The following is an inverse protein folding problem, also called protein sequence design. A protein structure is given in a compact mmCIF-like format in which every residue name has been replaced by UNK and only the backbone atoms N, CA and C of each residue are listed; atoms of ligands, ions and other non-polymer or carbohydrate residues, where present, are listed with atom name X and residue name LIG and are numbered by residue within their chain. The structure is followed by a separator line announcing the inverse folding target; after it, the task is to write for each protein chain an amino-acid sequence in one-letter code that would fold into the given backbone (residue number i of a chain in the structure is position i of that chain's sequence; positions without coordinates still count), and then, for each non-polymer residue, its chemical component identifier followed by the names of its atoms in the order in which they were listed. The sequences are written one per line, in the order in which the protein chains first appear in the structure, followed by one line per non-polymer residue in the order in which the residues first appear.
data_IF_521352713712
#
_entry.id   IF_521352713712
#
_cell.length_a   1.000
_cell.length_b   1.000
_cell.length_c   1.000
_cell.angle_alpha   90.00
_cell.angle_beta   90.00
_cell.angle_gamma   90.00
#
_symmetry.space_group_name_H-M   'P 1'
#
loop_
_entity.id
_entity.type
_entity.pdbx_description
1 polymer ?
#
# COMPACT_ATOMS: atom_id res chain seq x y z
N UNK A 1 -27.45 -6.71 -8.12
CA UNK A 1 -27.14 -7.62 -6.87
C UNK A 1 -26.05 -6.44 -6.00
N UNK A 2 -26.47 -6.34 -5.03
CA UNK A 2 -25.58 -5.90 -4.23
C UNK A 2 -24.42 -6.93 -3.25
N UNK A 3 -23.06 -6.84 -3.88
CA UNK A 3 -22.41 -8.22 -3.35
C UNK A 3 -21.84 -7.85 -2.14
N UNK A 4 -22.39 -9.23 -1.46
CA UNK A 4 -22.13 -8.97 0.11
C UNK A 4 -20.64 -8.49 0.20
N UNK A 5 -19.74 -7.62 0.98
CA UNK A 5 -18.75 -7.35 1.11
C UNK A 5 -17.92 -8.32 2.76
N UNK A 6 -16.78 -8.92 2.70
CA UNK A 6 -15.99 -9.53 3.92
C UNK A 6 -15.19 -8.83 3.90
N UNK A 7 -14.38 -9.04 5.46
CA UNK A 7 -13.35 -9.04 6.13
C UNK A 7 -12.81 -10.04 6.25
N UNK A 8 -11.45 -10.11 5.58
CA UNK A 8 -10.55 -11.50 6.01
C UNK A 8 -9.29 -10.88 6.37
N UNK A 9 -8.86 -11.44 7.90
CA UNK A 9 -7.63 -11.09 8.33
C UNK A 9 -6.71 -12.21 8.95
N UNK A 10 -5.55 -12.19 8.19
CA UNK A 10 -4.94 -13.41 8.46
C UNK A 10 -3.58 -13.19 9.03
N UNK A 11 -2.44 -14.12 9.57
CA UNK A 11 -0.68 -14.17 10.24
C UNK A 11 -0.85 -14.96 9.26
N UNK A 12 0.82 -14.55 8.71
CA UNK A 12 1.81 -15.62 8.02
C UNK A 12 3.22 -15.58 8.72
N UNK A 13 4.27 -16.26 8.77
CA UNK A 13 5.78 -15.98 8.64
C UNK A 13 6.50 -16.17 7.59
N UNK A 14 7.09 -14.91 7.19
CA UNK A 14 7.94 -14.99 6.39
C UNK A 14 8.84 -15.89 6.21
N UNK A 15 9.41 -16.42 5.10
CA UNK A 15 10.28 -17.88 5.11
C UNK A 15 11.65 -17.00 5.10
N UNK A 16 12.12 -16.04 4.50
CA UNK A 16 12.83 -15.11 4.14
C UNK A 16 13.21 -14.26 5.41
N UNK A 17 14.61 -14.31 6.43
CA UNK A 17 15.16 -13.26 6.81
C UNK A 17 15.20 -11.50 5.99
N UNK A 18 14.34 -10.88 6.32
CA UNK A 18 14.56 -9.55 6.23
C UNK A 18 16.43 -8.75 6.41
N UNK A 19 16.98 -8.79 5.33
CA UNK A 19 18.18 -8.13 5.85
C UNK A 19 18.32 -6.57 6.70
N UNK A 20 18.98 -6.58 7.53
CA UNK A 20 18.86 -5.45 9.12
C UNK A 20 19.74 -4.21 8.01
N UNK A 21 18.87 -3.68 7.32
CA UNK A 21 18.49 -2.00 6.96
C UNK A 21 19.06 -0.96 7.55
N UNK A 22 19.86 -0.19 8.35
CA UNK A 22 20.05 0.56 9.00
C UNK A 22 19.32 2.12 8.87
N UNK A 23 18.46 1.90 7.48
CA UNK A 23 17.55 2.86 6.95
C UNK A 23 16.76 2.29 5.89
N UNK A 24 15.37 1.93 5.64
CA UNK A 24 14.38 1.72 4.84
C UNK A 24 14.08 0.24 4.75
N UNK A 25 12.89 0.11 3.99
CA UNK A 25 12.50 -1.35 3.80
C UNK A 25 13.20 -2.29 3.25
N UNK A 26 12.99 -3.56 3.68
CA UNK A 26 13.91 -4.80 3.05
C UNK A 26 13.41 -4.73 1.46
N UNK A 27 14.41 -4.92 0.54
CA UNK A 27 14.08 -4.94 -0.95
C UNK A 27 13.10 -6.38 -1.15
N UNK A 28 13.20 -7.57 -0.35
CA UNK A 28 12.03 -8.46 -0.76
C UNK A 28 10.81 -8.11 0.14
N UNK A 29 10.28 -7.18 0.80
CA UNK A 29 9.43 -6.74 1.35
C UNK A 29 9.01 -6.02 0.73
N UNK A 30 9.84 -5.33 0.04
CA UNK A 30 9.57 -3.47 -0.99
C UNK A 30 8.55 -4.59 -2.46
N UNK A 31 8.93 -5.85 -2.54
CA UNK A 31 8.87 -6.43 -3.54
C UNK A 31 7.39 -6.85 -3.93
N UNK A 32 7.35 -7.66 -2.28
CA UNK A 32 5.91 -8.68 -1.83
C UNK A 32 4.59 -7.28 -1.80
N UNK A 33 4.93 -6.06 -1.48
CA UNK A 33 4.30 -5.36 -1.47
C UNK A 33 3.90 -4.63 -2.50
N UNK A 34 4.58 -4.64 -3.38
CA UNK A 34 4.60 -3.91 -4.68
C UNK A 34 3.36 -5.08 -5.94
N UNK A 35 3.71 -6.15 -5.61
CA UNK A 35 3.31 -7.44 -5.74
C UNK A 35 1.77 -7.56 -5.71
N UNK A 36 1.74 -7.43 -4.14
CA UNK A 36 0.23 -7.18 -3.35
C UNK A 36 -0.29 -6.25 -3.90
N UNK A 37 -0.31 -4.76 -3.59
CA UNK A 37 -1.01 -3.46 -4.68
C UNK A 37 -1.49 -4.24 -5.72
N UNK A 38 -0.71 -4.39 -6.90
CA UNK A 38 -1.30 -4.54 -8.15
C UNK A 38 -2.33 -5.40 -8.28
N UNK A 39 -1.72 -6.78 -7.44
CA UNK A 39 -2.71 -8.04 -7.57
C UNK A 39 -4.46 -7.36 -6.82
N UNK A 40 -4.21 -6.85 -5.76
CA UNK A 40 -5.38 -6.25 -4.81
C UNK A 40 -5.81 -5.26 -5.52
N UNK A 41 -5.29 -4.21 -6.16
CA UNK A 41 -6.15 -3.30 -6.71
C UNK A 41 -7.03 -3.75 -8.63
N UNK A 42 -6.32 -4.53 -8.67
CA UNK A 42 -7.16 -5.61 -10.14
C UNK A 42 -8.08 -6.48 -9.18
N UNK A 43 -8.66 -6.98 -8.03
CA UNK A 43 -9.32 -7.65 -7.50
C UNK A 43 -10.36 -7.40 -7.03
N UNK A 44 -10.42 -5.53 -7.22
CA UNK A 44 -10.88 -4.46 -6.04
C UNK A 44 -10.86 -4.91 -4.72
N UNK A 45 -9.60 -5.34 -4.32
CA UNK A 45 -9.78 -5.64 -2.59
C UNK A 45 -8.84 -4.70 -1.88
N UNK A 46 -9.38 -4.00 -0.92
CA UNK A 46 -8.67 -2.80 -0.36
C UNK A 46 -8.63 -4.01 0.81
N UNK A 47 -7.40 -2.68 1.77
CA UNK A 47 -7.04 -2.96 3.27
C UNK A 47 -5.57 -2.40 3.30
N UNK A 48 -5.04 -3.36 4.78
CA UNK A 48 -3.52 -2.90 4.85
C UNK A 48 -2.66 -4.35 5.44
N UNK A 49 -1.39 -3.92 5.04
CA UNK A 49 -0.06 -5.21 5.17
C UNK A 49 0.58 -4.55 6.61
N UNK A 50 0.89 -4.97 7.59
CA UNK A 50 2.07 -4.66 7.93
C UNK A 50 2.93 -6.01 8.43
N UNK A 51 4.24 -5.64 8.31
CA UNK A 51 5.08 -6.81 8.75
C UNK A 51 6.08 -6.44 9.78
N UNK A 52 6.13 -7.14 10.66
CA UNK A 52 6.87 -6.88 12.09
C UNK A 52 7.76 -8.06 12.65
N UNK A 53 8.58 -8.38 13.31
CA UNK A 53 8.85 -9.80 14.09
C UNK A 53 9.11 -10.68 12.67
N UNK A 54 9.33 -10.87 11.84
CA UNK A 54 9.24 -11.91 11.54
C UNK A 54 7.95 -12.73 10.60
N UNK A 55 6.59 -11.41 10.75
CA UNK A 55 4.92 -11.91 10.93
C UNK A 55 4.83 -11.06 10.16
N UNK A 56 3.87 -11.31 9.14
CA UNK A 56 2.95 -10.36 8.36
C UNK A 56 1.80 -10.63 9.15
N UNK A 57 1.00 -9.26 8.91
CA UNK A 57 -0.26 -9.36 9.37
C UNK A 57 -1.00 -8.42 7.86
N UNK A 58 -1.76 -9.29 7.41
CA UNK A 58 -2.97 -8.46 6.59
C UNK A 58 -4.27 -8.83 7.05
N UNK A 59 -4.96 -7.18 6.81
CA UNK A 59 -6.25 -7.08 6.53
C UNK A 59 -6.72 -6.99 5.10
N UNK A 60 -7.50 -7.26 4.80
CA UNK A 60 -8.41 -6.90 3.03
C UNK A 60 -10.25 -7.33 3.38
N UNK A 61 -10.77 -6.26 2.15
CA UNK A 61 -11.90 -6.36 2.57
C UNK A 61 -12.53 -6.12 1.07
N UNK A 62 -12.97 -6.72 0.71
CA UNK A 62 -13.61 -7.38 -0.78
C UNK A 62 -14.79 -8.07 -0.69
N UNK A 63 -15.10 -8.77 -2.09
CA UNK A 63 -16.20 -9.76 -2.35
C UNK A 63 -15.64 -11.06 -2.09
N UNK A 64 -16.31 -11.74 -1.22
CA UNK A 64 -15.89 -13.23 -0.86
C UNK A 64 -15.26 -13.93 -1.93
N UNK A 65 -15.77 -13.95 -3.32
CA UNK A 65 -14.81 -14.61 -4.31
C UNK A 65 -13.51 -14.53 -4.26
N UNK A 66 -13.20 -13.02 -4.44
CA UNK A 66 -12.11 -12.16 -4.45
C UNK A 66 -10.95 -12.40 -3.36
N UNK A 67 -11.81 -12.52 -1.75
CA UNK A 67 -10.74 -13.05 -1.02
C UNK A 67 -10.78 -14.37 -0.88
N UNK A 68 -11.60 -15.25 -1.31
CA UNK A 68 -11.43 -16.85 -1.30
C UNK A 68 -10.28 -17.32 -2.31
N UNK A 69 -10.43 -16.46 -3.82
CA UNK A 69 -9.28 -16.69 -4.60
C UNK A 69 -7.86 -16.01 -4.27
N UNK A 70 -7.73 -14.94 -3.43
CA UNK A 70 -6.55 -14.47 -3.07
C UNK A 70 -6.23 -15.77 -2.08
N UNK A 71 -6.57 -15.81 -0.89
CA UNK A 71 -6.12 -16.93 0.15
C UNK A 71 -5.82 -18.26 -0.15
N UNK A 72 -6.20 -18.72 -1.28
CA UNK A 72 -5.92 -19.76 -2.17
C UNK A 72 -4.51 -20.00 -2.74
N UNK A 73 -4.02 -18.29 -3.07
CA UNK A 73 -2.91 -17.94 -4.14
C UNK A 73 -1.77 -18.21 -2.85
N UNK A 74 -2.38 -17.73 -1.62
CA UNK A 74 -1.29 -17.36 -0.50
C UNK A 74 -1.01 -18.19 0.07
N UNK A 75 -1.71 -19.72 0.29
CA UNK A 75 -1.34 -20.78 0.94
C UNK A 75 -0.15 -21.78 0.13
N UNK A 76 -0.23 -21.30 -1.31
CA UNK A 76 0.86 -21.60 -2.27
C UNK A 76 1.82 -20.95 -2.62
N UNK A 77 2.18 -19.74 -1.60
CA UNK A 77 2.96 -18.49 -1.86
C UNK A 77 3.78 -18.93 -1.30
N UNK A 78 4.93 -19.72 -1.40
CA UNK A 78 6.38 -19.89 -0.47
C UNK A 78 7.27 -18.86 0.24
N UNK A 79 7.00 -17.33 -0.38
CA UNK A 79 7.22 -16.84 0.72
C UNK A 79 6.57 -16.85 2.06
N UNK A 80 5.57 -17.27 2.40
CA UNK A 80 4.37 -17.14 3.51
C UNK A 80 4.52 -18.91 3.85
N UNK A 81 4.57 -19.05 5.16
CA UNK A 81 4.35 -20.25 5.94
C UNK A 81 3.30 -19.72 7.47
N UNK A 82 2.81 -20.87 7.81
CA UNK A 82 2.11 -20.95 8.50
C UNK A 82 1.39 -20.31 8.65
N UNK A 83 0.23 -19.72 7.69
CA UNK A 83 -1.15 -18.73 7.53
C UNK A 83 -1.87 -19.62 8.31
N UNK A 84 -2.54 -18.48 9.22
CA UNK A 84 -3.50 -18.36 10.02
C UNK A 84 -4.64 -17.99 9.74
N UNK A 85 -5.98 -17.73 9.60
CA UNK A 85 -7.01 -16.84 9.44
C UNK A 85 -7.56 -16.74 10.96
N UNK A 86 -7.00 -14.73 11.56
CA UNK A 86 -7.26 -14.74 12.32
C UNK A 86 -9.11 -14.26 12.40
N UNK A 87 -9.44 -14.16 11.38
CA UNK A 87 -11.09 -12.71 11.02
C UNK A 87 -11.49 -13.13 9.88
N UNK A 88 -12.78 -13.78 9.39
CA UNK A 88 -13.47 -13.82 8.47
C UNK A 88 -15.06 -13.62 8.84
N UNK A 89 -15.37 -12.39 8.39
CA UNK A 89 -17.01 -11.66 8.33
C UNK A 89 -17.68 -10.78 7.53
N UNK A 90 -18.66 -10.94 6.87
CA UNK A 90 -19.59 -9.99 6.33
C UNK A 90 -19.31 -8.80 7.09
N UNK A 91 -19.32 -7.95 5.93
CA UNK A 91 -19.23 -6.13 6.20
C UNK A 91 -20.21 -5.45 5.44
N UNK A 92 -21.08 -4.50 6.02
CA UNK A 92 -21.54 -3.40 5.46
C UNK A 92 -20.99 -2.14 4.62
N UNK A 93 -19.87 -1.69 4.59
CA UNK A 93 -19.09 -1.43 3.94
C UNK A 93 -17.58 -1.65 4.34
N UNK A 94 -16.65 -0.93 3.24
CA UNK A 94 -15.67 -0.87 3.67
C UNK A 94 -15.03 -0.22 4.33
N UNK A 95 -13.84 -0.26 5.37
CA UNK A 95 -13.38 0.49 6.17
C UNK A 95 -11.71 0.99 5.95
N UNK A 96 -11.43 0.62 4.72
CA UNK A 96 -10.54 1.13 4.37
C UNK A 96 -10.78 1.56 2.37
N UNK A 97 -9.74 2.73 2.64
CA UNK A 97 -10.44 3.79 1.46
C UNK A 97 -9.88 3.29 0.33
N UNK A 98 -8.36 2.67 0.11
CA UNK A 98 -7.23 1.95 -0.41
C UNK A 98 -6.86 1.10 -0.35
N UNK A 99 -5.69 0.10 -1.29
CA UNK A 99 -5.31 -1.03 -0.44
C UNK A 99 -3.80 -0.01 -0.30
N UNK A 100 -3.33 -0.33 0.95
CA UNK A 100 -2.19 0.51 1.56
C UNK A 100 -1.23 -0.61 1.71
N UNK A 101 -0.05 -0.15 1.88
CA UNK A 101 0.95 -0.46 3.19
C UNK A 101 1.61 0.35 4.06
N UNK A 102 1.21 -0.36 5.20
CA UNK A 102 1.68 0.49 5.93
C UNK A 102 3.14 -0.20 6.72
N UNK A 103 4.16 -0.01 6.28
CA UNK A 103 5.10 -0.61 7.02
C UNK A 103 6.04 0.26 8.03
N UNK A 104 6.01 1.39 7.56
CA UNK A 104 7.16 2.41 7.70
C UNK A 104 6.54 3.09 8.90
N UNK A 105 5.15 3.77 8.29
CA UNK A 105 4.59 5.01 8.92
C UNK A 105 3.80 4.75 9.66
N UNK A 106 3.48 3.66 10.46
CA UNK A 106 2.63 3.15 11.53
C UNK A 106 3.41 2.14 12.41
N UNK A 107 4.50 2.04 12.37
CA UNK A 107 5.29 1.22 13.45
C UNK A 107 5.38 2.15 14.98
N UNK A 108 5.28 3.27 15.22
CA UNK A 108 5.06 3.81 15.74
C UNK A 108 3.44 3.52 16.92
N UNK A 109 2.64 3.32 16.04
CA UNK A 109 1.21 2.84 16.28
C UNK A 109 0.84 1.54 16.57
N UNK A 110 1.53 0.63 15.98
CA UNK A 110 1.93 -0.69 16.08
C UNK A 110 2.78 -1.28 17.75
N UNK A 111 3.33 -0.50 18.01
CA UNK A 111 4.34 -0.16 19.14
C UNK A 111 3.50 0.37 20.44
N UNK A 112 2.67 1.23 19.76
CA UNK A 112 1.74 1.87 20.93
C UNK A 112 0.20 1.05 21.05
N UNK A 113 -0.02 0.16 20.31
CA UNK A 113 -1.03 -0.97 20.31
C UNK A 113 -0.29 -2.22 21.44
N UNK A 114 0.81 -2.45 21.35
CA UNK A 114 1.41 -3.26 21.56
C UNK A 114 1.02 -3.05 22.96
N UNK A 115 1.79 -1.83 23.43
CA UNK A 115 2.14 -1.53 25.04
C UNK A 115 0.91 -1.34 25.38
N UNK A 116 -0.24 -1.25 25.09
CA UNK A 116 -1.59 -0.96 25.16
C UNK A 116 -2.00 -2.41 25.65
N UNK A 117 -1.89 -3.72 25.27
CA UNK A 117 -2.15 -4.98 24.93
C UNK A 117 -1.14 -5.69 25.94
N UNK A 118 0.08 -4.92 26.99
CA UNK A 118 1.08 -5.73 27.28
C UNK A 118 1.95 -6.84 26.61
N UNK A 119 1.84 -6.31 25.36
CA UNK A 119 2.50 -7.39 24.43
C UNK A 119 3.61 -6.83 24.06
N UNK A 120 5.49 -7.53 24.81
CA UNK A 120 6.07 -7.02 24.13
C UNK A 120 7.09 -7.08 23.00
N UNK A 121 6.30 -8.05 21.65
CA UNK A 121 6.71 -8.10 20.12
C UNK A 121 5.53 -8.28 19.81
N UNK A 122 5.47 -8.23 18.22
CA UNK A 122 4.61 -8.40 17.57
C UNK A 122 4.63 -9.94 17.27
N UNK A 123 3.18 -10.45 17.43
CA UNK A 123 3.04 -12.10 17.12
C UNK A 123 1.72 -12.13 17.08
N UNK A 124 1.24 -11.48 16.30
CA UNK A 124 -0.36 -11.92 15.60
C UNK A 124 -1.00 -13.18 15.96
N UNK A 125 -0.21 -14.07 16.00
CA UNK A 125 -0.34 -15.61 16.37
C UNK A 125 -1.54 -15.55 18.14
N UNK A 126 -0.98 -14.65 18.59
CA UNK A 126 -1.28 -14.45 20.22
C UNK A 126 -2.48 -13.51 20.35
N UNK A 127 -3.05 -13.24 19.02
CA UNK A 127 -4.18 -12.03 19.14
C UNK A 127 -5.18 -13.59 18.92
N UNK A 128 -6.26 -12.60 20.51
CA UNK A 128 -7.87 -12.86 20.28
C UNK A 128 -8.59 -12.49 19.42
N UNK A 129 -9.55 -12.73 19.02
CA UNK A 129 -10.57 -11.77 18.08
C UNK A 129 -10.78 -10.43 18.59
N UNK A 130 -10.95 -10.28 19.63
CA UNK A 130 -10.79 -8.62 20.22
C UNK A 130 -9.46 -8.18 19.95
N UNK A 131 -8.67 -8.25 20.33
CA UNK A 131 -7.24 -8.00 19.75
C UNK A 131 -6.82 -7.43 18.36
N UNK A 132 -7.26 -8.58 17.89
CA UNK A 132 -7.31 -8.92 15.93
C UNK A 132 -8.33 -7.62 15.63
N UNK A 133 -9.37 -7.54 16.14
CA UNK A 133 -10.45 -6.12 15.79
C UNK A 133 -9.21 -4.90 15.99
N UNK A 134 -9.42 -5.08 17.48
CA UNK A 134 -8.56 -3.51 18.00
C UNK A 134 -7.86 -3.17 16.39
N UNK A 135 -6.33 -3.91 16.69
CA UNK A 135 -5.60 -3.73 15.29
C UNK A 135 -5.80 -3.17 14.27
N UNK A 136 -7.25 -4.09 13.57
CA UNK A 136 -7.66 -3.55 12.16
C UNK A 136 -8.10 -2.48 12.76
N UNK A 137 -8.97 -2.22 13.36
CA UNK A 137 -9.20 -0.62 13.41
C UNK A 137 -8.39 0.77 13.58
N UNK A 138 -7.46 0.14 14.04
CA UNK A 138 -6.15 0.80 14.25
C UNK A 138 -5.52 1.55 12.63
N UNK A 139 -5.55 -0.04 12.13
CA UNK A 139 -4.57 0.47 10.71
C UNK A 139 -6.15 1.09 9.47
N UNK A 140 -6.86 0.92 9.87
CA UNK A 140 -8.17 1.85 9.22
C UNK A 140 -7.56 3.67 9.37
N UNK A 141 -7.85 4.02 10.73
CA UNK A 141 -7.65 5.07 11.27
C UNK A 141 -6.57 5.68 10.59
N UNK A 142 -5.18 4.75 11.02
CA UNK A 142 -3.89 5.10 10.38
C UNK A 142 -4.03 5.53 8.59
N UNK A 143 -4.79 4.60 8.20
CA UNK A 143 -5.53 4.83 6.39
C UNK A 143 -5.61 6.40 6.22
N UNK A 144 -7.28 6.40 7.09
CA UNK A 144 -7.83 8.02 6.80
C UNK A 144 -6.68 9.06 7.10
N UNK A 145 -5.75 8.99 7.84
CA UNK A 145 -4.94 9.94 8.37
C UNK A 145 -4.09 10.45 7.92
N UNK A 146 -3.82 9.39 6.78
CA UNK A 146 -2.54 9.03 5.58
C UNK A 146 -2.88 10.27 4.18
N UNK A 147 -4.14 9.30 4.15
CA UNK A 147 -5.40 10.01 3.11
C UNK A 147 -5.76 11.31 3.32
N UNK A 148 -5.41 12.14 4.56
CA UNK A 148 -6.21 13.14 4.54
C UNK A 148 -4.97 14.20 4.78
N UNK A 149 -3.88 13.69 4.71
CA UNK A 149 -2.24 14.73 4.87
C UNK A 149 -2.42 14.57 3.10
N UNK A 150 -2.28 13.98 2.58
CA UNK A 150 -1.95 13.45 0.64
C UNK A 150 -2.63 15.00 -0.11
N UNK A 151 -4.03 14.20 0.64
CA UNK A 151 -5.50 15.33 0.02
C UNK A 151 -4.70 16.83 0.24
N UNK A 152 -4.58 16.91 1.55
CA UNK A 152 -4.16 18.82 1.79
C UNK A 152 -2.68 18.83 1.80
N UNK A 153 -1.99 18.24 1.09
CA UNK A 153 -0.36 18.75 0.08
C UNK A 153 -1.28 18.42 -1.30
N UNK A 154 -1.96 17.75 -1.82
CA UNK A 154 -1.91 18.21 -2.71
C UNK A 154 -2.86 19.27 -3.41
N UNK A 155 -3.35 19.61 -2.40
CA UNK A 155 -4.74 21.00 -2.24
C UNK A 155 -3.40 21.93 -2.12
N UNK A 156 -2.26 22.43 -1.17
CA UNK A 156 -1.49 23.18 -1.33
C UNK A 156 -0.37 23.39 -2.40
N UNK A 157 -0.25 22.65 -3.35
CA UNK A 157 0.60 22.81 -4.52
C UNK A 157 0.06 24.09 -5.50
N UNK A 158 0.73 24.93 -5.59
CA UNK A 158 0.30 26.41 -6.36
C UNK A 158 0.56 25.66 -7.33
N UNK A 159 -0.98 25.76 -8.03
CA UNK A 159 -1.03 25.52 -9.82
C UNK A 159 -0.29 26.61 -10.43
N UNK A 160 0.79 26.33 -10.64
CA UNK A 160 2.03 26.92 -11.59
C UNK A 160 1.46 27.13 -12.73
N UNK A 161 0.70 28.12 -13.19
CA UNK A 161 0.66 28.03 -14.58
C UNK A 161 1.57 28.70 -15.53
N UNK A 162 2.11 27.03 -15.62
CA UNK A 162 3.14 27.18 -17.15
C UNK A 162 2.75 27.81 -17.86
N UNK A 163 3.15 28.91 -18.61
CA UNK A 163 2.42 29.44 -19.17
C UNK A 163 3.55 28.92 -20.71
N UNK A 164 2.49 28.26 -22.03
CA UNK A 164 2.74 27.42 -22.60
C UNK A 164 3.21 28.76 -23.71
N UNK A 165 3.73 29.55 -23.45
CA UNK A 165 4.20 31.00 -24.60
C UNK A 165 5.78 30.87 -24.84
N UNK A 166 6.44 29.73 -23.52
CA UNK A 166 8.00 29.95 -23.89
C UNK A 166 8.20 28.24 -24.82
N UNK A 167 7.51 27.82 -25.24
CA UNK A 167 7.76 26.89 -26.09
C UNK A 167 7.54 27.23 -27.74
N UNK A 168 6.83 28.17 -27.96
CA UNK A 168 6.41 28.27 -29.32
C UNK A 168 8.05 29.52 -29.51
N UNK A 169 8.40 29.97 -28.79
CA UNK A 169 9.52 31.08 -29.14
C UNK A 169 10.65 30.17 -29.53
N UNK A 170 10.92 29.46 -28.64
CA UNK A 170 11.93 28.42 -28.67
C UNK A 170 11.98 28.01 -30.60
N UNK A 171 10.90 27.33 -31.24
CA UNK A 171 10.58 26.23 -31.78
C UNK A 171 10.26 27.14 -33.07
N UNK A 172 9.82 28.86 -32.54
CA UNK A 172 10.34 29.41 -33.80
C UNK A 172 11.41 30.06 -34.07
N UNK A 173 12.59 30.12 -33.24
CA UNK A 173 14.29 30.58 -33.26
C UNK A 173 14.93 29.40 -34.05
N UNK A 174 14.67 28.06 -33.34
CA UNK A 174 15.11 26.70 -34.35
C UNK A 174 14.60 27.04 -35.87
N UNK A 175 13.80 27.27 -36.17
CA UNK A 175 13.37 27.61 -37.71
C UNK A 175 13.96 28.28 -38.44
N UNK A 176 13.88 29.51 -38.04
CA UNK A 176 15.13 30.87 -38.29
C UNK A 176 16.17 30.43 -38.84
N UNK A 177 16.83 29.98 -37.82
CA UNK A 177 18.29 29.30 -37.88
C UNK A 177 18.35 28.22 -38.64
N UNK A 178 17.21 27.44 -39.20
CA UNK A 178 17.81 26.25 -39.99
C UNK A 178 17.62 26.71 -41.64
N UNK A 179 16.71 27.98 -41.68
CA UNK A 179 16.70 28.81 -43.02
C UNK A 179 17.66 29.52 -43.28
N UNK A 180 18.49 30.04 -42.25
CA UNK A 180 19.44 30.58 -42.65
C UNK A 180 20.83 30.03 -42.93
N UNK A 181 21.12 28.38 -42.22
CA UNK A 181 21.88 27.94 -42.60
C UNK A 181 22.34 27.29 -44.08
N UNK A 182 20.17 26.83 -44.41
CA UNK A 182 20.23 26.36 -46.03
C UNK A 182 20.77 27.30 -46.61
N UNK A 183 20.52 28.74 -46.68
CA UNK A 183 21.22 29.64 -47.74
C UNK A 183 22.25 29.83 -47.40
N UNK A 184 23.44 29.65 -46.83
CA UNK A 184 24.55 29.43 -46.93
C UNK A 184 25.37 28.23 -47.45
N UNK A 185 24.70 27.44 -47.87
CA UNK A 185 25.26 25.97 -48.47
C UNK A 185 24.92 26.08 -50.00
N UNK A 186 23.70 26.67 -50.19
CA UNK A 186 23.30 27.30 -51.99
C UNK A 186 23.94 28.12 -52.32
N UNK A 187 24.77 29.38 -51.72
CA UNK A 187 26.03 30.23 -52.88
C UNK A 187 27.16 29.62 -52.64
#
# INVERSE_FOLDING_TARGET
MTHQLYRFAYASHSTFQPFATTEGVDINIAQILEVARKNNQKNNLVGALYYGNGCFFQCLEGSKQDIDALHSKLLNDSRHKDLKVLLSEPIEKSGFSSWEMKFATIDHEVRAFLREHNVHKFDPYQFDLATTKQLVDMLQKADDALNTKELAQAASVPIEHKNHTNIWVFIVGLLVAFFAAFTLITA
#
